data_IF_228728337620
#
_entry.id   IF_228728337620
#
_cell.length_a   1.000
_cell.length_b   1.000
_cell.length_c   1.000
_cell.angle_alpha   90.00
_cell.angle_beta   90.00
_cell.angle_gamma   90.00
#
_symmetry.space_group_name_H-M   'P 1'
#
loop_
_entity.id
_entity.type
_entity.pdbx_description
1 polymer ?
#
# COMPACT_ATOMS: atom_id res chain seq x y z
N UNK A 1 27.33 -46.54 -45.36
CA UNK A 1 26.44 -45.20 -45.52
C UNK A 1 26.56 -44.75 -44.34
N UNK A 2 26.51 -43.50 -43.98
CA UNK A 2 26.30 -42.46 -42.69
C UNK A 2 25.14 -42.11 -42.66
N UNK A 3 24.61 -43.11 -41.27
CA UNK A 3 23.45 -42.54 -40.95
C UNK A 3 23.47 -40.66 -40.82
N UNK A 4 22.08 -40.35 -41.15
CA UNK A 4 21.54 -38.81 -40.89
C UNK A 4 22.08 -38.39 -39.73
N UNK A 5 21.42 -39.43 -38.69
CA UNK A 5 21.46 -38.57 -37.35
C UNK A 5 23.06 -38.40 -36.63
N UNK A 6 24.34 -39.34 -37.36
CA UNK A 6 25.55 -38.85 -36.79
C UNK A 6 26.10 -37.90 -37.12
N UNK A 7 25.53 -36.82 -38.53
CA UNK A 7 26.19 -35.95 -38.88
C UNK A 7 25.73 -34.82 -38.43
N UNK A 8 24.78 -34.78 -37.88
CA UNK A 8 24.39 -33.57 -36.32
C UNK A 8 25.28 -33.75 -35.32
N UNK A 9 26.16 -33.36 -35.48
CA UNK A 9 27.18 -33.33 -34.38
C UNK A 9 26.58 -32.21 -33.42
N UNK A 10 25.57 -32.84 -32.51
CA UNK A 10 25.11 -31.59 -31.19
C UNK A 10 26.29 -31.50 -30.26
N UNK A 11 26.97 -30.76 -30.64
CA UNK A 11 27.64 -29.66 -29.69
C UNK A 11 26.08 -29.15 -28.89
N UNK A 12 26.14 -29.37 -27.97
CA UNK A 12 25.04 -28.56 -26.81
C UNK A 12 25.57 -26.87 -27.10
N UNK A 13 25.09 -26.52 -28.20
CA UNK A 13 24.58 -25.13 -28.61
C UNK A 13 23.03 -24.84 -28.12
N UNK A 14 23.26 -23.97 -26.97
CA UNK A 14 22.30 -23.14 -26.27
C UNK A 14 21.35 -22.40 -27.61
N UNK A 15 20.25 -23.38 -26.97
CA UNK A 15 19.02 -22.62 -28.07
C UNK A 15 19.03 -21.41 -28.20
N UNK A 16 18.90 -20.47 -30.12
CA UNK A 16 18.92 -19.12 -30.30
C UNK A 16 17.61 -18.51 -29.24
N UNK A 17 17.13 -18.97 -28.95
CA UNK A 17 16.09 -17.86 -27.78
C UNK A 17 16.84 -17.92 -26.42
N UNK A 18 17.67 -19.03 -26.06
CA UNK A 18 18.39 -18.59 -24.70
C UNK A 18 19.40 -18.15 -25.16
N UNK A 19 20.16 -17.79 -25.88
CA UNK A 19 21.39 -16.60 -26.27
C UNK A 19 20.99 -15.76 -26.14
N UNK A 20 19.79 -15.38 -26.94
CA UNK A 20 18.81 -13.72 -26.78
C UNK A 20 18.37 -13.09 -25.69
N UNK A 21 17.78 -14.45 -24.94
CA UNK A 21 17.75 -14.36 -23.66
C UNK A 21 18.37 -13.72 -22.76
N UNK A 22 19.69 -14.28 -22.44
CA UNK A 22 20.43 -14.63 -22.06
C UNK A 22 21.13 -13.02 -22.16
N UNK A 23 22.02 -12.56 -23.23
CA UNK A 23 21.90 -11.12 -23.66
C UNK A 23 20.93 -10.15 -23.12
N UNK A 24 19.90 -9.96 -23.36
CA UNK A 24 19.07 -8.81 -23.01
C UNK A 24 19.19 -9.01 -21.24
N UNK A 25 18.93 -9.91 -20.35
CA UNK A 25 19.13 -10.26 -19.13
C UNK A 25 20.68 -9.42 -19.31
N UNK A 26 21.64 -9.93 -19.27
CA UNK A 26 22.36 -8.97 -19.25
C UNK A 26 22.48 -7.32 -19.70
N UNK A 27 21.71 -7.23 -20.77
CA UNK A 27 21.95 -5.22 -21.33
C UNK A 27 20.75 -5.05 -20.25
N UNK A 28 20.01 -5.34 -19.87
CA UNK A 28 18.84 -5.05 -18.54
C UNK A 28 19.85 -4.31 -17.12
N UNK A 29 20.21 -5.13 -17.04
CA UNK A 29 21.36 -5.11 -15.92
C UNK A 29 22.43 -4.22 -15.76
N UNK A 30 23.38 -3.89 -16.93
CA UNK A 30 24.11 -3.06 -17.23
C UNK A 30 23.13 -1.35 -17.45
N UNK A 31 22.16 -1.43 -18.45
CA UNK A 31 21.04 -0.13 -17.59
C UNK A 31 20.91 0.58 -16.41
N UNK A 32 20.42 -1.13 -16.11
CA UNK A 32 20.45 -0.50 -14.52
C UNK A 32 21.82 -0.50 -13.36
N UNK A 33 22.49 -0.46 -14.27
CA UNK A 33 23.83 -0.17 -13.19
C UNK A 33 24.22 -1.14 -12.33
N UNK A 34 23.65 -2.30 -12.18
CA UNK A 34 23.50 -3.41 -11.45
C UNK A 34 25.18 -3.69 -11.37
N UNK A 35 25.66 -4.74 -9.93
CA UNK A 35 27.15 -5.13 -9.66
C UNK A 35 26.83 -6.85 -10.36
N UNK A 36 28.30 -6.77 -10.76
CA UNK A 36 27.99 -8.33 -11.86
C UNK A 36 27.52 -9.25 -11.31
N UNK A 37 27.62 -9.92 -10.01
CA UNK A 37 27.60 -10.68 -9.08
C UNK A 37 25.33 -11.04 -9.41
N UNK A 38 24.93 -9.44 -9.77
CA UNK A 38 23.52 -9.73 -9.76
C UNK A 38 23.59 -10.37 -11.10
N UNK A 39 24.37 -9.81 -12.25
CA UNK A 39 23.65 -10.37 -13.99
C UNK A 39 24.21 -11.79 -13.85
N UNK A 40 25.05 -12.12 -12.96
CA UNK A 40 25.43 -13.70 -12.65
C UNK A 40 24.43 -14.36 -12.25
N UNK A 41 23.67 -14.38 -11.41
CA UNK A 41 22.22 -14.21 -10.18
C UNK A 41 21.07 -14.59 -11.36
N UNK A 42 20.94 -13.57 -12.35
CA UNK A 42 19.81 -13.29 -13.12
C UNK A 42 20.02 -13.87 -13.95
N UNK A 43 21.00 -14.29 -14.62
CA UNK A 43 21.12 -15.29 -15.87
C UNK A 43 21.26 -16.75 -15.65
N UNK A 44 21.90 -16.97 -14.59
CA UNK A 44 21.37 -18.37 -13.64
C UNK A 44 19.87 -19.00 -13.72
N UNK A 45 19.31 -18.08 -12.87
CA UNK A 45 17.84 -17.84 -12.81
C UNK A 45 17.15 -17.93 -14.12
N UNK A 46 17.69 -17.58 -15.10
CA UNK A 46 16.99 -17.47 -16.83
C UNK A 46 17.29 -18.68 -17.33
N UNK A 47 18.36 -19.35 -17.21
CA UNK A 47 18.35 -20.50 -17.38
C UNK A 47 17.49 -21.98 -17.08
N UNK A 48 17.78 -21.47 -15.80
CA UNK A 48 16.84 -22.95 -15.11
C UNK A 48 15.60 -22.30 -15.12
N UNK A 49 14.97 -21.64 -15.65
CA UNK A 49 13.41 -21.03 -15.84
C UNK A 49 13.43 -21.61 -17.25
N UNK A 50 13.93 -21.50 -18.40
CA UNK A 50 13.57 -22.54 -19.63
C UNK A 50 13.98 -23.65 -19.50
N UNK A 51 14.25 -24.44 -18.83
CA UNK A 51 14.76 -25.65 -18.56
C UNK A 51 13.51 -26.10 -17.85
N UNK A 52 12.59 -25.40 -17.69
CA UNK A 52 11.32 -25.97 -16.35
C UNK A 52 9.82 -26.23 -18.25
N UNK A 53 9.34 -26.92 -18.44
CA UNK A 53 7.62 -27.40 -18.99
C UNK A 53 6.63 -25.99 -19.22
N UNK A 54 6.95 -25.67 -17.64
CA UNK A 54 6.33 -24.12 -17.63
C UNK A 54 6.26 -23.17 -18.69
N UNK A 55 7.74 -23.10 -19.21
CA UNK A 55 8.12 -22.01 -19.68
C UNK A 55 8.71 -22.23 -21.48
N UNK A 56 8.51 -23.75 -21.22
CA UNK A 56 8.93 -24.31 -23.00
C UNK A 56 8.67 -23.45 -24.16
N UNK A 57 7.24 -23.35 -24.00
CA UNK A 57 6.02 -23.37 -25.21
C UNK A 57 5.33 -21.84 -24.71
N UNK A 58 5.84 -21.29 -24.02
CA UNK A 58 5.25 -19.61 -23.67
C UNK A 58 5.62 -19.25 -24.65
N UNK A 59 4.86 -17.27 -25.30
CA UNK A 59 5.20 -16.76 -26.29
C UNK A 59 6.48 -16.08 -25.86
N UNK A 60 6.88 -15.64 -27.28
CA UNK A 60 7.93 -14.88 -26.94
C UNK A 60 8.12 -13.74 -26.06
N UNK A 61 7.19 -12.63 -26.07
CA UNK A 61 7.02 -11.53 -24.97
C UNK A 61 6.78 -11.99 -23.44
N UNK A 62 6.22 -13.10 -22.98
CA UNK A 62 6.35 -13.86 -21.96
C UNK A 62 7.75 -14.63 -21.51
N UNK A 63 8.59 -15.28 -22.66
CA UNK A 63 10.17 -15.05 -22.53
C UNK A 63 10.92 -13.69 -22.66
N UNK A 64 10.78 -12.71 -22.81
CA UNK A 64 11.37 -11.81 -22.48
C UNK A 64 11.13 -10.95 -21.56
N UNK A 65 9.67 -10.78 -21.27
CA UNK A 65 9.70 -10.89 -19.57
C UNK A 65 10.00 -11.44 -18.34
N UNK A 66 10.35 -12.66 -18.98
CA UNK A 66 11.04 -13.72 -17.64
C UNK A 66 11.99 -13.32 -17.26
N UNK A 67 12.83 -12.77 -18.49
CA UNK A 67 14.20 -12.02 -17.89
C UNK A 67 14.40 -10.87 -17.47
N UNK A 68 13.04 -10.08 -17.12
CA UNK A 68 13.06 -8.67 -16.36
C UNK A 68 12.71 -9.47 -15.23
N UNK A 69 11.74 -10.66 -15.18
CA UNK A 69 11.44 -10.83 -13.63
C UNK A 69 12.55 -11.78 -12.73
N UNK A 70 13.20 -12.24 -13.82
CA UNK A 70 14.91 -12.95 -13.09
C UNK A 70 15.85 -11.39 -12.24
N UNK A 71 15.69 -10.86 -13.70
CA UNK A 71 16.57 -9.27 -12.56
C UNK A 71 15.70 -8.82 -11.44
N UNK A 72 14.45 -8.97 -11.57
CA UNK A 72 13.91 -8.05 -10.59
C UNK A 72 13.86 -9.11 -8.92
N UNK A 73 14.12 -10.46 -9.39
CA UNK A 73 13.60 -11.36 -8.38
C UNK A 73 15.46 -10.99 -7.67
N UNK A 74 16.40 -11.04 -8.57
CA UNK A 74 17.83 -10.82 -7.93
C UNK A 74 18.05 -9.76 -7.24
N UNK A 75 17.12 -8.61 -7.70
CA UNK A 75 17.58 -7.48 -7.09
C UNK A 75 16.93 -6.77 -5.65
N UNK A 76 15.60 -8.34 -5.49
CA UNK A 76 14.99 -8.00 -3.85
C UNK A 76 15.78 -8.51 -3.17
N UNK A 77 15.99 -10.55 -3.61
CA UNK A 77 17.30 -10.96 -2.85
C UNK A 77 18.29 -10.20 -2.33
N UNK A 78 19.20 -8.69 -3.06
CA UNK A 78 20.09 -8.23 -2.62
C UNK A 78 19.69 -6.91 -2.23
N UNK A 79 18.54 -6.85 -1.89
CA UNK A 79 17.92 -5.01 -1.16
C UNK A 79 18.14 -4.15 -1.85
N UNK A 80 18.25 -4.39 -3.54
CA UNK A 80 18.28 -3.69 -4.48
C UNK A 80 17.25 -2.82 -4.45
N UNK A 81 16.43 -1.45 -4.41
CA UNK A 81 15.10 -0.98 -4.43
C UNK A 81 14.61 -0.49 -6.10
N UNK A 82 14.38 -1.84 -6.37
CA UNK A 82 13.85 -2.00 -8.36
C UNK A 82 12.35 -2.19 -7.96
N UNK A 83 11.51 -1.21 -8.65
CA UNK A 83 10.10 -1.72 -8.43
C UNK A 83 9.74 -2.42 -9.75
N UNK A 84 8.61 -2.43 -9.75
CA UNK A 84 8.11 -3.43 -11.13
C UNK A 84 7.43 -2.68 -11.95
N UNK A 85 7.36 -1.46 -11.57
CA UNK A 85 7.43 -0.07 -12.14
C UNK A 85 8.38 0.46 -13.32
N UNK A 86 9.26 0.54 -12.86
CA UNK A 86 10.53 0.67 -13.39
C UNK A 86 10.81 -0.53 -14.17
N UNK A 87 11.14 -1.69 -14.54
CA UNK A 87 11.43 -2.54 -15.23
C UNK A 87 9.99 -2.90 -16.52
N UNK A 88 8.82 -2.93 -16.16
CA UNK A 88 7.92 -2.55 -17.08
C UNK A 88 8.29 -1.64 -17.96
N UNK A 89 8.07 -0.03 -17.58
CA UNK A 89 8.99 0.91 -18.21
C UNK A 89 9.57 0.30 -19.35
N UNK A 90 11.06 -0.23 -18.89
CA UNK A 90 12.34 -0.36 -19.40
C UNK A 90 12.48 -1.52 -20.62
N UNK A 91 10.99 -2.18 -20.14
CA UNK A 91 10.55 -3.90 -21.30
C UNK A 91 9.23 -3.31 -22.06
N UNK A 92 8.98 -1.87 -21.79
CA UNK A 92 7.61 -1.17 -22.62
C UNK A 92 6.39 -2.46 -22.22
N UNK A 93 6.28 -3.35 -20.96
CA UNK A 93 5.60 -3.75 -20.93
C UNK A 93 4.37 -3.42 -19.86
N UNK A 94 3.30 -4.58 -20.51
CA UNK A 94 1.79 -4.59 -19.55
C UNK A 94 2.31 -4.64 -17.98
N UNK A 95 2.10 -3.77 -16.94
CA UNK A 95 2.32 -4.52 -15.23
C UNK A 95 1.36 -5.70 -15.01
N UNK A 96 0.35 -6.10 -15.36
CA UNK A 96 -0.89 -7.44 -15.57
C UNK A 96 0.23 -8.41 -16.08
N UNK A 97 0.73 -8.32 -17.28
CA UNK A 97 1.34 -9.89 -18.18
C UNK A 97 2.53 -10.12 -17.22
N UNK A 98 3.21 -8.86 -16.70
CA UNK A 98 4.77 -8.87 -15.54
C UNK A 98 4.69 -9.59 -14.89
N UNK A 99 3.29 -9.10 -14.01
CA UNK A 99 2.70 -9.89 -12.39
C UNK A 99 2.55 -11.31 -12.62
N UNK A 100 1.95 -11.94 -13.71
CA UNK A 100 1.45 -12.76 -14.06
C UNK A 100 3.10 -13.62 -14.22
N UNK A 101 4.25 -13.24 -14.97
CA UNK A 101 4.87 -14.59 -15.46
C UNK A 101 6.09 -14.03 -13.84
N UNK A 102 6.12 -12.95 -13.44
CA UNK A 102 6.70 -13.45 -12.02
C UNK A 102 6.56 -13.97 -10.85
N UNK A 103 4.52 -14.38 -11.06
CA UNK A 103 4.53 -15.31 -9.79
C UNK A 103 4.54 -16.75 -10.50
N UNK A 104 4.22 -16.37 -11.74
CA UNK A 104 5.03 -18.54 -12.81
C UNK A 104 6.26 -18.63 -11.64
N UNK A 105 7.16 -17.90 -12.01
CA UNK A 105 8.28 -17.69 -12.12
C UNK A 105 8.75 -18.12 -10.48
N UNK A 106 8.71 -17.54 -9.86
CA UNK A 106 8.29 -17.65 -8.40
C UNK A 106 8.52 -19.06 -7.59
N UNK A 107 6.99 -19.69 -8.14
CA UNK A 107 6.49 -20.32 -7.95
C UNK A 107 6.87 -21.74 -8.55
N UNK A 108 7.43 -21.61 -9.80
CA UNK A 108 8.17 -23.13 -9.97
C UNK A 108 9.32 -22.97 -10.38
N UNK A 109 10.30 -22.21 -9.80
CA UNK A 109 11.76 -21.88 -9.06
C UNK A 109 11.67 -22.19 -7.89
N UNK A 110 10.94 -22.37 -7.05
CA UNK A 110 11.00 -22.21 -5.51
C UNK A 110 11.30 -21.09 -4.85
N UNK A 111 11.37 -20.13 -5.26
CA UNK A 111 12.24 -18.48 -5.26
C UNK A 111 11.40 -17.89 -3.89
N UNK A 112 12.37 -17.40 -2.53
CA UNK A 112 11.88 -16.63 -1.35
C UNK A 112 12.65 -15.38 -2.14
N UNK A 113 10.93 -14.76 -2.60
CA UNK A 113 11.50 -12.99 -2.58
C UNK A 113 11.48 -11.98 -1.54
N UNK A 114 12.35 -11.24 -1.12
CA UNK A 114 12.13 -10.35 -0.30
C UNK A 114 10.92 -9.49 -0.37
N UNK A 115 10.48 -8.63 0.50
CA UNK A 115 9.60 -7.73 0.09
C UNK A 115 10.51 -6.58 -0.26
N UNK A 116 9.74 -5.01 -0.45
CA UNK A 116 10.92 -4.02 -0.65
C UNK A 116 10.87 -3.17 0.22
N UNK A 117 12.72 -2.94 0.54
CA UNK A 117 12.95 -1.87 1.36
C UNK A 117 12.73 -0.66 1.19
N UNK A 118 11.50 -0.21 1.98
CA UNK A 118 11.08 1.19 1.74
C UNK A 118 12.00 2.07 2.13
N UNK A 119 13.01 1.83 3.41
CA UNK A 119 13.97 2.53 3.63
C UNK A 119 15.50 2.95 2.41
N UNK A 120 15.52 1.51 1.44
CA UNK A 120 16.41 2.22 0.43
C UNK A 120 15.55 2.87 -0.90
N UNK A 121 14.06 1.92 -1.02
CA UNK A 121 13.32 3.08 -1.66
C UNK A 121 13.27 4.49 -1.82
N UNK A 122 13.38 4.63 -0.35
CA UNK A 122 13.42 6.40 -0.27
C UNK A 122 14.86 6.74 -0.59
N UNK A 123 16.04 6.07 -0.39
CA UNK A 123 17.10 6.62 -0.72
C UNK A 123 17.47 6.70 -2.36
N UNK A 124 16.67 5.84 -3.18
CA UNK A 124 16.76 6.10 -4.76
C UNK A 124 16.21 6.93 -4.95
N UNK A 125 14.92 7.24 -4.66
CA UNK A 125 13.68 7.46 -4.80
C UNK A 125 14.23 9.19 -4.86
N UNK A 126 14.68 9.28 -3.68
CA UNK A 126 15.43 10.76 -3.38
C UNK A 126 16.22 11.29 -4.22
N UNK A 127 17.52 10.32 -4.52
CA UNK A 127 18.53 10.69 -5.22
C UNK A 127 17.81 11.01 -6.85
N UNK A 128 17.15 11.26 -7.09
CA UNK A 128 16.45 11.39 -8.71
C UNK A 128 16.12 12.89 -8.36
N UNK A 129 15.87 13.25 -7.36
CA UNK A 129 15.10 14.81 -6.86
C UNK A 129 16.18 16.02 -7.05
N UNK A 130 15.87 16.68 -8.04
CA UNK A 130 16.71 17.95 -8.38
C UNK A 130 16.59 18.82 -7.22
N UNK A 131 16.09 18.94 -6.23
CA UNK A 131 16.54 19.94 -4.97
C UNK A 131 17.38 20.31 -4.38
N UNK A 132 18.21 18.84 -3.87
CA UNK A 132 19.28 18.47 -3.28
C UNK A 132 20.73 19.77 -4.30
N UNK A 133 20.36 19.93 -5.28
CA UNK A 133 21.44 20.74 -6.06
C UNK A 133 21.17 22.14 -6.64
N UNK A 134 21.82 22.93 -6.77
CA UNK A 134 21.69 24.61 -7.53
C UNK A 134 21.05 24.65 -9.07
N UNK A 135 19.45 24.46 -9.32
CA UNK A 135 19.75 24.68 -10.50
C UNK A 135 18.37 26.01 -11.17
N UNK A 136 18.64 26.12 -11.97
CA UNK A 136 18.03 27.28 -12.59
C UNK A 136 16.19 27.41 -12.39
N UNK A 137 16.34 26.04 -12.67
CA UNK A 137 13.92 25.43 -11.90
C UNK A 137 14.07 25.49 -10.74
N UNK A 138 15.03 25.59 -9.77
CA UNK A 138 15.05 25.36 -8.53
C UNK A 138 15.33 26.60 -7.59
N UNK A 139 13.76 27.58 -7.24
CA UNK A 139 14.65 28.40 -6.09
C UNK A 139 14.80 28.09 -4.67
N UNK A 140 15.84 28.75 -4.77
CA UNK A 140 16.99 29.08 -3.58
C UNK A 140 16.16 28.38 -2.06
N UNK A 141 14.42 28.81 -2.43
CA UNK A 141 14.26 28.53 -0.22
C UNK A 141 13.57 26.97 -0.76
N UNK A 142 13.99 26.69 -1.96
CA UNK A 142 13.58 25.43 -2.37
C UNK A 142 14.51 23.99 -1.94
N UNK A 143 15.84 24.87 -2.30
CA UNK A 143 17.01 23.99 -1.83
C UNK A 143 17.00 22.80 -0.70
N UNK A 144 17.85 22.51 -0.24
CA UNK A 144 17.54 21.45 0.91
C UNK A 144 18.89 20.18 0.76
N UNK A 145 19.21 20.24 2.33
CA UNK A 145 20.36 18.95 2.36
C UNK A 145 19.78 17.73 2.27
N UNK A 146 20.73 17.04 1.25
CA UNK A 146 20.15 15.28 0.88
C UNK A 146 19.80 14.80 2.42
N UNK A 147 21.15 15.04 3.17
CA UNK A 147 20.95 13.67 4.66
C UNK A 147 19.23 14.20 5.30
N UNK A 148 19.15 15.55 5.64
CA UNK A 148 17.98 16.19 6.44
C UNK A 148 16.95 15.68 5.58
N UNK A 149 16.54 15.78 4.25
CA UNK A 149 15.51 15.52 3.25
C UNK A 149 15.17 14.05 3.80
N UNK A 150 16.44 13.41 3.74
CA UNK A 150 16.44 11.55 3.11
C UNK A 150 15.72 10.89 5.23
N UNK A 151 16.35 11.56 5.82
CA UNK A 151 16.65 11.27 7.38
C UNK A 151 14.90 11.60 7.85
N UNK A 152 14.37 12.53 7.47
CA UNK A 152 13.04 13.13 7.91
C UNK A 152 11.85 12.28 7.34
N UNK A 153 11.95 11.73 5.43
CA UNK A 153 11.14 10.76 4.93
C UNK A 153 11.15 9.62 5.31
N UNK A 154 12.29 8.92 5.78
CA UNK A 154 12.60 7.54 6.30
C UNK A 154 10.94 8.00 7.55
N UNK A 155 11.35 8.86 8.83
CA UNK A 155 10.82 8.61 9.68
C UNK A 155 9.23 9.23 9.30
N UNK A 156 8.47 9.67 8.41
CA UNK A 156 7.79 10.00 8.01
C UNK A 156 6.97 8.40 7.27
N UNK A 157 7.67 7.61 6.59
CA UNK A 157 7.27 6.75 5.75
C UNK A 157 7.29 5.16 7.18
N UNK A 158 8.39 5.51 7.77
CA UNK A 158 7.93 4.57 9.32
C UNK A 158 6.71 4.72 10.02
N UNK A 159 6.33 6.01 10.28
CA UNK A 159 5.24 6.46 10.90
C UNK A 159 3.64 5.76 10.23
N UNK A 160 4.29 6.37 8.49
CA UNK A 160 3.10 5.15 7.54
C UNK A 160 2.57 3.68 7.86
N UNK A 161 4.17 3.21 8.30
CA UNK A 161 4.06 1.77 7.89
C UNK A 161 3.41 1.41 9.03
N UNK A 162 3.20 2.07 10.38
CA UNK A 162 3.13 2.01 11.94
C UNK A 162 1.28 1.90 11.99
N UNK A 163 0.95 3.00 11.32
CA UNK A 163 -0.50 4.06 10.61
C UNK A 163 -1.19 3.11 9.39
N UNK A 164 -0.35 1.59 9.18
CA UNK A 164 -1.37 0.98 8.34
C UNK A 164 -1.66 1.71 6.59
N UNK A 165 -0.77 3.38 6.03
CA UNK A 165 -0.86 3.75 5.51
C UNK A 165 -0.49 2.72 3.88
N UNK A 166 0.56 1.71 4.27
CA UNK A 166 1.49 1.08 3.27
C UNK A 166 0.93 0.36 2.75
N UNK A 167 0.77 -0.99 3.94
CA UNK A 167 -0.45 -2.21 3.43
C UNK A 167 -0.79 -2.33 2.87
N UNK A 168 -0.50 -3.00 1.50
CA UNK A 168 -1.73 -3.16 0.76
C UNK A 168 -1.93 -2.42 -0.73
N UNK A 169 -1.12 -1.11 -0.41
CA UNK A 169 -1.14 -0.01 -0.97
C UNK A 169 0.59 -0.08 -2.24
N UNK A 170 1.00 0.73 -3.11
CA UNK A 170 1.63 0.81 -4.06
C UNK A 170 2.79 2.06 -3.59
N UNK A 171 3.84 1.26 -3.23
CA UNK A 171 4.95 2.46 -1.75
C UNK A 171 5.22 3.29 -2.54
N UNK A 172 5.65 3.66 -3.99
CA UNK A 172 5.69 5.05 -4.69
C UNK A 172 5.09 6.45 -4.25
N UNK A 173 3.74 6.52 -4.28
CA UNK A 173 3.04 7.33 -3.77
C UNK A 173 2.74 7.50 -2.38
N UNK A 174 3.44 6.63 -1.78
CA UNK A 174 3.47 7.18 0.00
C UNK A 174 4.87 8.00 0.19
N UNK A 175 5.89 7.22 -0.57
CA UNK A 175 7.52 7.81 -0.41
C UNK A 175 7.15 9.29 -1.32
N UNK A 176 6.67 9.84 -2.15
CA UNK A 176 6.61 10.89 -2.61
C UNK A 176 5.57 11.60 -1.91
N UNK A 177 4.07 11.23 -1.07
CA UNK A 177 3.86 12.12 0.09
C UNK A 177 4.39 12.50 1.32
N UNK A 178 5.68 11.29 1.45
CA UNK A 178 6.42 11.64 2.52
C UNK A 178 7.27 12.52 2.26
N UNK A 179 8.06 12.66 1.32
CA UNK A 179 8.96 13.48 0.80
C UNK A 179 8.83 14.92 0.64
N UNK A 180 7.46 15.29 0.28
CA UNK A 180 6.87 16.34 -0.02
C UNK A 180 6.64 17.31 1.81
N UNK A 181 6.14 16.19 2.33
CA UNK A 181 6.27 16.90 4.07
C UNK A 181 7.19 17.13 4.42
N UNK A 182 8.52 16.15 4.15
CA UNK A 182 9.60 16.24 4.78
C UNK A 182 9.88 17.48 4.20
N UNK A 183 10.09 18.20 2.94
CA UNK A 183 10.73 18.88 2.42
C UNK A 183 9.82 20.13 2.78
N UNK A 184 8.64 20.13 2.88
CA UNK A 184 7.69 21.72 3.47
C UNK A 184 8.07 21.33 4.52
N UNK A 185 8.39 20.30 5.72
CA UNK A 185 8.02 20.72 7.07
C UNK A 185 9.77 21.17 7.72
N UNK A 186 10.96 21.14 6.70
CA UNK A 186 12.46 21.21 7.15
C UNK A 186 12.28 22.86 7.12
N UNK A 187 11.26 23.21 6.28
CA UNK A 187 11.52 24.84 6.06
C UNK A 187 9.82 25.49 5.88
N UNK A 188 9.45 25.68 6.88
CA UNK A 188 7.59 25.71 6.65
C UNK A 188 7.40 27.36 6.05
N UNK A 189 8.46 28.08 6.37
CA UNK A 189 7.65 29.84 6.24
C UNK A 189 7.54 29.83 4.56
N UNK A 190 8.82 29.41 3.70
CA UNK A 190 9.15 29.47 2.24
C UNK A 190 8.47 28.17 1.36
N UNK A 191 7.67 27.06 2.37
CA UNK A 191 7.31 25.95 1.44
C UNK A 191 5.56 25.45 1.61
N UNK A 192 5.16 25.92 2.62
CA UNK A 192 3.44 26.09 2.87
C UNK A 192 2.69 26.40 1.95
N UNK A 193 3.14 27.14 0.98
CA UNK A 193 2.43 27.90 -0.19
C UNK A 193 2.23 26.72 -1.21
N UNK A 194 3.42 26.18 -1.67
CA UNK A 194 3.65 24.95 -2.67
C UNK A 194 2.88 23.81 -2.40
N UNK A 195 2.10 23.25 -3.85
CA UNK A 195 1.35 22.33 -3.76
C UNK A 195 1.94 21.38 -4.06
N UNK A 196 1.59 19.96 -3.78
CA UNK A 196 2.37 18.79 -4.19
C UNK A 196 2.88 18.44 -5.47
N UNK A 197 1.50 19.03 -6.28
CA UNK A 197 2.32 19.05 -8.21
C UNK A 197 3.32 19.89 -8.21
N UNK A 198 3.27 21.17 -7.89
CA UNK A 198 4.74 22.15 -8.15
C UNK A 198 6.14 21.88 -7.19
N UNK A 199 5.87 20.91 -6.19
CA UNK A 199 6.65 20.15 -5.80
C UNK A 199 7.28 19.20 -6.90
N UNK A 200 6.70 18.25 -7.14
CA UNK A 200 6.77 17.26 -8.10
C UNK A 200 7.93 17.74 -9.40
N UNK A 201 7.11 18.66 -9.88
CA UNK A 201 7.87 19.68 -11.14
C UNK A 201 9.06 19.86 -10.61
N UNK A 202 9.36 20.76 -9.56
CA UNK A 202 10.72 21.41 -9.12
C UNK A 202 11.77 20.39 -8.94
N UNK A 203 11.20 19.46 -8.40
CA UNK A 203 12.05 17.91 -7.92
C UNK A 203 12.61 17.00 -9.41
N UNK A 204 11.51 17.50 -10.51
CA UNK A 204 12.09 16.60 -11.77
C UNK A 204 11.27 15.43 -11.74
N UNK A 205 10.04 15.15 -10.67
CA UNK A 205 9.64 13.37 -11.12
C UNK A 205 8.48 13.86 -11.06
N UNK A 206 7.68 12.91 -11.73
CA UNK A 206 6.33 12.52 -11.78
C UNK A 206 5.39 12.43 -10.88
N UNK A 207 4.28 12.80 -10.46
CA UNK A 207 3.71 12.86 -9.81
C UNK A 207 2.20 11.65 -9.84
N UNK A 208 2.61 11.17 -8.89
CA UNK A 208 2.09 9.27 -8.95
C UNK A 208 0.10 9.97 -8.37
N UNK A 209 -0.93 9.03 -9.02
CA UNK A 209 -1.87 9.98 -8.79
C UNK A 209 -2.58 9.02 -7.41
N UNK A 210 -2.19 8.49 -7.11
CA UNK A 210 -2.58 8.10 -5.43
C UNK A 210 -2.15 9.29 -4.29
N UNK A 211 -0.97 9.75 -4.64
CA UNK A 211 -0.13 11.06 -3.97
C UNK A 211 -0.86 11.62 -3.04
N UNK A 212 -1.55 12.39 -3.93
CA UNK A 212 -2.48 13.29 -3.08
C UNK A 212 -3.70 12.82 -2.04
N UNK A 213 -3.87 11.23 -2.39
CA UNK A 213 -4.29 10.75 -0.92
C UNK A 213 -4.08 10.52 0.06
N UNK A 214 -2.19 9.62 -0.15
CA UNK A 214 -1.26 9.32 0.70
C UNK A 214 -1.20 11.16 1.49
N UNK A 215 -1.47 11.51 1.38
CA UNK A 215 -0.77 13.06 1.64
C UNK A 215 -1.76 13.44 2.69
N UNK A 216 -2.82 13.29 2.26
CA UNK A 216 -4.20 13.51 2.57
C UNK A 216 -4.26 13.08 4.31
N UNK A 217 -4.11 10.96 4.41
CA UNK A 217 -4.19 10.47 4.72
C UNK A 217 -2.64 10.54 5.97
N UNK A 218 -2.00 10.82 5.58
CA UNK A 218 -0.46 11.26 6.28
C UNK A 218 -0.78 12.74 7.53
N UNK A 219 -1.41 14.08 6.83
CA UNK A 219 -1.71 14.83 7.25
C UNK A 219 -2.47 14.48 8.66
N UNK A 220 -3.75 13.50 8.47
CA UNK A 220 -5.10 13.08 9.49
C UNK A 220 -4.33 12.57 10.80
N UNK A 221 -3.39 11.69 10.00
CA UNK A 221 -2.28 11.16 11.02
C UNK A 221 -1.62 12.14 11.67
N UNK A 222 -0.87 13.25 11.89
CA UNK A 222 -0.71 14.04 12.58
C UNK A 222 -1.30 14.77 13.04
N UNK A 223 -2.40 15.46 12.56
CA UNK A 223 -2.92 16.18 13.60
C UNK A 223 -4.07 14.88 14.82
N UNK A 224 -4.21 14.13 14.59
CA UNK A 224 -4.43 12.95 15.65
C UNK A 224 -3.24 12.46 16.32
N UNK A 225 -2.04 12.44 16.45
CA UNK A 225 -0.79 12.75 16.78
C UNK A 225 -0.57 14.04 17.49
N UNK A 226 -0.60 15.42 17.01
CA UNK A 226 -0.55 16.82 17.28
C UNK A 226 -1.45 16.93 18.68
N UNK A 227 -2.93 16.25 18.83
CA UNK A 227 -4.14 16.17 19.60
C UNK A 227 -3.48 16.17 21.26
N UNK A 228 -2.69 14.69 20.76
CA UNK A 228 -1.94 14.16 22.28
C UNK A 228 -1.05 15.19 23.45
N UNK A 229 -0.58 16.39 22.15
CA UNK A 229 0.40 17.45 22.91
C UNK A 229 -0.51 18.22 23.23
N UNK A 230 -0.37 18.59 24.75
CA UNK A 230 -1.10 19.74 25.41
C UNK A 230 -0.82 20.88 24.94
N UNK A 231 -0.01 21.53 24.88
CA UNK A 231 0.96 22.43 24.53
C UNK A 231 0.47 22.97 23.08
N UNK A 232 0.38 21.86 22.12
CA UNK A 232 -0.25 22.23 20.70
C UNK A 232 -2.03 22.40 20.56
N UNK A 233 -2.64 21.43 21.63
CA UNK A 233 -3.61 21.39 21.74
C UNK A 233 -4.92 22.15 21.76
N UNK A 234 -4.13 23.71 21.84
CA UNK A 234 -4.18 25.02 22.50
C UNK A 234 -4.74 26.04 20.91
N UNK A 235 -4.14 25.52 20.12
CA UNK A 235 -3.39 25.83 18.71
C UNK A 235 -4.71 25.91 17.67
N UNK A 236 -5.54 25.01 18.08
CA UNK A 236 -6.50 24.58 16.73
C UNK A 236 -5.49 24.34 15.52
N UNK A 237 -4.84 23.00 15.37
CA UNK A 237 -4.13 23.02 14.07
C UNK A 237 -4.91 22.41 12.68
N UNK A 238 -4.93 22.94 12.01
CA UNK A 238 -5.05 22.42 10.62
C UNK A 238 -4.24 21.66 9.78
N UNK A 239 -4.14 21.15 8.29
CA UNK A 239 -3.47 20.27 7.51
C UNK A 239 -2.13 21.12 6.94
N UNK A 240 -2.64 22.45 6.82
CA UNK A 240 -1.48 23.42 6.75
C UNK A 240 -0.35 23.77 8.01
N UNK A 241 -0.74 24.24 9.13
CA UNK A 241 0.04 24.59 10.30
C UNK A 241 0.56 23.21 11.24
N UNK A 242 0.10 22.01 11.21
CA UNK A 242 0.70 20.72 11.53
C UNK A 242 1.78 20.52 11.18
N UNK A 243 1.97 20.98 9.80
CA UNK A 243 3.39 20.62 9.15
C UNK A 243 4.71 21.11 9.20
N UNK A 244 4.88 22.25 10.80
CA UNK A 244 5.42 22.94 11.53
C UNK A 244 5.93 21.95 12.17
N UNK A 245 5.30 21.38 12.72
CA UNK A 245 5.42 20.06 13.83
C UNK A 245 5.95 18.95 13.72
N UNK A 246 5.78 18.40 12.61
CA UNK A 246 6.53 17.51 12.23
C UNK A 246 7.93 17.22 12.74
N UNK A 247 8.55 17.71 12.56
CA UNK A 247 9.95 17.60 13.33
C UNK A 247 9.55 16.68 15.25
N UNK A 248 8.86 17.84 15.84
CA UNK A 248 8.69 17.23 17.33
C UNK A 248 7.82 16.03 17.19
N UNK A 249 6.71 15.91 16.42
CA UNK A 249 5.61 14.67 16.77
C UNK A 249 6.53 13.27 15.89
N UNK A 250 7.14 13.25 15.21
CA UNK A 250 8.85 12.13 14.46
C UNK A 250 9.09 11.93 15.83
N UNK A 251 9.71 13.01 17.06
CA UNK A 251 10.49 12.58 17.89
C UNK A 251 10.04 11.42 18.41
N UNK A 252 8.74 11.85 19.07
CA UNK A 252 7.99 11.14 20.21
C UNK A 252 6.74 10.13 19.39
N UNK A 253 7.05 9.65 17.49
CA UNK A 253 6.17 8.93 17.25
C UNK A 253 5.38 8.05 17.74
N UNK A 254 6.48 6.89 18.19
CA UNK A 254 5.62 5.28 18.56
C UNK A 254 5.03 5.93 19.40
N UNK A 255 5.35 6.89 20.90
CA UNK A 255 4.13 6.98 22.30
C UNK A 255 3.37 7.72 21.56
N UNK A 256 3.18 8.77 20.74
CA UNK A 256 1.80 9.68 20.34
C UNK A 256 0.95 8.85 19.14
N UNK A 257 1.21 8.21 18.86
CA UNK A 257 0.85 7.19 17.53
C UNK A 257 -0.16 5.94 18.69
N UNK A 258 0.62 5.63 19.63
CA UNK A 258 -0.31 4.92 21.08
C UNK A 258 -1.23 5.55 21.63
N UNK A 259 -0.77 6.68 22.06
CA UNK A 259 -1.84 7.60 22.94
C UNK A 259 -2.92 8.53 22.07
N UNK A 260 -2.78 8.51 20.82
CA UNK A 260 -3.99 9.16 19.84
C UNK A 260 -4.44 8.32 19.27
N UNK A 261 -4.62 6.74 19.16
CA UNK A 261 -5.24 5.45 18.77
C UNK A 261 -5.34 4.34 19.42
N UNK A 262 -4.46 4.61 20.71
CA UNK A 262 -4.98 3.19 21.63
C UNK A 262 -6.09 2.97 21.95
N UNK A 263 -6.91 1.92 21.90
CA UNK A 263 -7.91 1.58 22.61
C UNK A 263 -7.60 1.28 24.23
N UNK A 264 -8.38 2.51 24.54
CA UNK A 264 -8.91 2.28 26.44
C UNK A 264 -8.85 0.59 26.50
N UNK A 265 -7.89 -0.08 27.08
CA UNK A 265 -8.24 -1.29 27.68
C UNK A 265 -9.08 -1.24 29.16
N UNK A 266 -10.42 -1.37 28.52
CA UNK A 266 -11.62 -1.37 29.39
C UNK A 266 -11.16 -1.44 30.90
N UNK A 267 -11.65 -0.88 32.08
CA UNK A 267 -11.25 -1.25 33.52
C UNK A 267 -11.74 -2.60 33.88
N UNK A 268 -10.24 -3.32 33.92
CA UNK A 268 -10.50 -3.86 35.43
C UNK A 268 -8.92 -4.56 36.13
N UNK A 269 -8.65 -3.49 36.95
CA UNK A 269 -7.57 -3.69 37.80
C UNK A 269 -7.72 -2.78 38.67
N UNK A 270 -7.93 -2.81 40.75
CA UNK A 270 -7.66 -2.02 41.48
C UNK A 270 -9.13 -0.80 41.39
N UNK A 271 -10.09 -1.67 41.94
CA UNK A 271 -11.08 -1.61 43.16
C UNK A 271 -11.19 -2.56 43.99
N UNK A 272 -10.57 -2.66 45.25
CA UNK A 272 -10.79 -3.04 46.21
C UNK A 272 -11.05 -4.99 46.28
N UNK A 273 -10.53 -5.14 46.85
CA UNK A 273 -9.73 -6.24 47.95
C UNK A 273 -10.50 -6.03 49.10
N UNK A 274 -11.77 -6.34 49.89
CA UNK A 274 -12.38 -6.42 50.82
C UNK A 274 -13.74 -6.69 50.54
N UNK A 275 -14.02 -9.27 50.82
CA UNK A 275 -14.97 -9.38 51.39
C UNK A 275 -14.38 -10.35 52.86
N UNK A 276 -15.14 -9.65 53.87
CA UNK A 276 -14.61 -10.47 55.08
C UNK A 276 -15.35 -9.82 55.86
N UNK A 277 -16.56 -10.77 55.84
CA UNK A 277 -17.69 -10.40 57.04
C UNK A 277 -16.78 -10.87 58.43
N UNK A 278 -17.60 -9.85 59.31
CA UNK A 278 -17.47 -10.44 60.94
C UNK A 278 -17.97 -9.66 62.01
N UNK A 279 -19.02 -9.62 62.10
CA UNK A 279 -19.52 -9.27 63.40
C UNK A 279 -19.48 -8.58 64.94
N UNK A 280 -20.38 -7.50 65.08
CA UNK A 280 -21.05 -7.65 66.60
C UNK A 280 -20.48 -6.72 67.58
N UNK A 281 -20.92 -5.28 68.05
CA UNK A 281 -20.51 -4.77 69.39
C UNK A 281 -21.58 -3.19 69.26
N UNK A 282 -22.31 -3.30 70.12
CA UNK A 282 -23.43 -2.39 70.95
C UNK A 282 -22.66 -0.96 71.10
N UNK A 283 -23.63 0.28 71.18
CA UNK A 283 -23.80 1.59 71.90
C UNK A 283 -24.02 2.88 71.41
N UNK A 284 -25.42 3.02 71.85
CA UNK A 284 -26.13 4.19 71.02
C UNK A 284 -25.51 5.61 72.44
N UNK A 285 -26.61 6.80 72.43
CA UNK A 285 -27.26 7.99 71.35
C UNK A 285 -27.09 9.65 71.69
N UNK A 286 -27.60 9.96 71.13
CA UNK A 286 -28.26 11.57 71.42
C UNK A 286 -26.96 12.84 69.90
N UNK A 287 -28.02 13.90 69.78
CA UNK A 287 -29.19 13.84 69.94
C UNK A 287 -29.00 15.58 68.69
N UNK A 288 -30.33 15.90 67.86
CA UNK A 288 -30.50 17.05 67.30
C UNK A 288 -30.28 17.30 65.81
N UNK A 289 -31.72 17.05 65.69
CA UNK A 289 -32.21 17.84 64.29
C UNK A 289 -32.92 19.31 64.26
N UNK A 290 -33.67 20.34 63.42
CA UNK A 290 -34.03 19.88 62.17
C UNK A 290 -33.94 20.59 60.31
N UNK A 291 -34.50 20.30 59.38
CA UNK A 291 -35.18 20.94 58.76
C UNK A 291 -34.30 21.16 57.09
N UNK A 292 -35.34 20.20 56.14
CA UNK A 292 -35.31 20.71 54.64
C UNK A 292 -35.98 21.78 54.25
N UNK A 293 -35.87 22.25 53.24
CA UNK A 293 -36.64 21.09 51.87
C UNK A 293 -35.33 22.13 50.73
N UNK A 294 -36.03 21.80 49.36
CA UNK A 294 -35.46 21.11 48.60
C UNK A 294 -34.78 21.15 46.88
N UNK A 295 -33.96 20.67 46.42
CA UNK A 295 -33.67 20.68 45.00
C UNK A 295 -33.32 21.69 44.73
N UNK A 296 -31.90 21.38 43.59
CA UNK A 296 -31.61 22.42 42.21
C UNK A 296 -30.47 21.06 41.65
N UNK A 297 -30.44 20.09 41.12
CA UNK A 297 -30.35 19.28 40.48
C UNK A 297 -29.24 19.61 39.42
N UNK A 298 -28.16 20.72 39.51
CA UNK A 298 -27.50 21.22 38.03
C UNK A 298 -26.40 19.84 37.62
N UNK A 299 -27.27 19.18 36.48
CA UNK A 299 -26.81 18.20 35.60
C UNK A 299 -25.73 19.29 34.85
N UNK A 300 -24.55 19.16 35.21
CA UNK A 300 -23.03 19.62 35.09
C UNK A 300 -22.86 18.52 33.85
N UNK A 301 -23.00 18.69 32.70
CA UNK A 301 -22.90 18.07 31.30
C UNK A 301 -21.27 17.65 31.26
N UNK A 302 -21.07 16.71 30.86
CA UNK A 302 -19.48 16.06 31.00
C UNK A 302 -19.47 16.12 29.46
N UNK A 303 -18.75 17.73 28.68
CA UNK A 303 -17.63 17.96 27.58
C UNK A 303 -17.17 16.68 27.07
N UNK A 304 -18.08 16.15 26.23
CA UNK A 304 -17.76 15.31 25.15
C UNK A 304 -16.02 14.99 24.83
N UNK A 305 -15.90 14.09 25.80
CA UNK A 305 -14.43 13.59 25.19
C UNK A 305 -14.36 12.32 23.84
N UNK A 306 -13.70 13.05 23.69
CA UNK A 306 -13.75 12.19 21.95
C UNK A 306 -13.04 11.02 22.44
N UNK A 307 -13.32 10.02 22.48
CA UNK A 307 -12.94 8.58 22.56
C UNK A 307 -11.87 8.16 21.70
N UNK A 308 -10.82 8.19 21.36
CA UNK A 308 -9.62 8.52 20.82
C UNK A 308 -10.30 6.78 19.70
N UNK A 309 -10.19 7.42 18.19
CA UNK A 309 -10.39 6.87 17.67
C UNK A 309 -9.47 5.53 16.98
N UNK A 310 -9.95 4.43 17.31
CA UNK A 310 -9.11 3.53 16.55
C UNK A 310 -7.86 3.05 15.82
N UNK A 311 -6.87 3.14 15.79
CA UNK A 311 -6.06 3.13 14.60
C UNK A 311 -6.29 1.82 13.62
N UNK A 312 -6.85 2.21 12.51
CA UNK A 312 -7.38 1.31 11.68
C UNK A 312 -7.01 1.60 10.02
N UNK A 313 -6.83 0.43 9.25
CA UNK A 313 -6.50 0.88 7.91
C UNK A 313 -7.75 1.97 6.91
N UNK A 314 -7.29 2.58 6.11
CA UNK A 314 -8.16 3.76 5.84
C UNK A 314 -9.32 2.83 5.18
N UNK A 315 -9.19 2.08 4.55
CA UNK A 315 -10.47 1.25 3.82
C UNK A 315 -11.58 0.41 4.80
N UNK A 316 -11.37 0.62 6.29
CA UNK A 316 -12.01 -0.10 6.95
C UNK A 316 -12.79 0.92 7.93
N UNK A 317 -12.34 2.14 7.63
CA UNK A 317 -12.92 3.63 8.61
C UNK A 317 -13.61 4.59 7.30
N UNK A 318 -13.59 3.64 5.98
CA UNK A 318 -14.65 4.19 4.54
C UNK A 318 -14.88 3.09 3.92
N UNK A 319 -15.38 2.05 4.64
CA UNK A 319 -15.66 1.02 3.62
C UNK A 319 -16.50 1.32 2.72
N UNK A 320 -16.24 0.90 1.37
CA UNK A 320 -17.25 1.12 -0.26
C UNK A 320 -18.40 0.47 0.01
N UNK A 321 -19.51 1.78 0.00
CA UNK A 321 -20.91 0.75 0.09
C UNK A 321 -21.01 -0.60 -0.69
N UNK A 322 -21.35 -1.40 -0.31
CA UNK A 322 -21.61 -2.62 -0.87
C UNK A 322 -23.09 -2.61 -0.84
N UNK A 323 -23.64 -2.62 -2.45
CA UNK A 323 -24.80 -3.11 -2.27
C UNK A 323 -25.14 -4.35 -1.95
N UNK A 324 -26.10 -4.40 -0.92
CA UNK A 324 -26.46 -5.70 -0.47
C UNK A 324 -26.96 -6.45 -2.01
N UNK A 325 -25.74 -7.31 -2.60
CA UNK A 325 -25.91 -8.34 -3.40
C UNK A 325 -27.01 -9.19 -2.81
N UNK A 326 -28.40 -9.54 -3.04
CA UNK A 326 -29.22 -10.78 -2.30
C UNK A 326 -28.05 -11.43 -1.92
N UNK A 327 -27.93 -11.64 -0.92
CA UNK A 327 -27.12 -13.19 -0.46
C UNK A 327 -27.59 -13.83 -1.65
N UNK A 328 -26.46 -14.56 -2.12
CA UNK A 328 -26.64 -15.58 -3.06
C UNK A 328 -27.55 -16.56 -2.22
N UNK A 329 -28.69 -16.88 -2.48
CA UNK A 329 -29.34 -17.39 -2.25
C UNK A 329 -28.85 -18.77 -2.30
N UNK A 330 -28.31 -18.97 -1.49
CA UNK A 330 -27.90 -20.63 -1.00
C UNK A 330 -29.18 -21.37 -1.99
N UNK A 331 -28.31 -21.86 -3.11
CA UNK A 331 -29.20 -22.32 -4.64
C UNK A 331 -30.33 -23.51 -3.70
N UNK A 332 -31.58 -23.19 -3.90
CA UNK A 332 -32.43 -23.82 -3.01
C UNK A 332 -31.88 -25.60 -3.11
N UNK A 333 -31.74 -26.21 -1.90
CA UNK A 333 -31.41 -27.34 -1.87
C UNK A 333 -32.06 -28.80 -2.41
N UNK A 334 -33.67 -28.20 -3.08
CA UNK A 334 -34.54 -28.46 -4.13
C UNK A 334 -33.93 -28.53 -5.66
N UNK A 335 -32.88 -28.08 -5.72
CA UNK A 335 -32.32 -27.75 -7.25
C UNK A 335 -31.45 -28.69 -7.18
N UNK A 336 -32.05 -29.87 -8.27
CA UNK A 336 -30.95 -30.71 -8.56
C UNK A 336 -30.47 -30.85 -9.82
N UNK A 337 -30.76 -30.54 -10.70
CA UNK A 337 -30.97 -30.00 -12.00
C UNK A 337 -31.23 -31.24 -12.56
N UNK A 338 -32.25 -32.07 -12.44
CA UNK A 338 -33.07 -33.18 -13.08
C UNK A 338 -34.11 -32.51 -13.10
N UNK A 339 -34.67 -31.35 -12.81
CA UNK A 339 -35.88 -31.06 -12.73
C UNK A 339 -36.54 -31.42 -13.92
N UNK A 340 -37.88 -31.58 -14.33
CA UNK A 340 -38.20 -31.94 -15.90
C UNK A 340 -38.78 -29.73 -15.99
N UNK A 341 -38.20 -29.22 -17.25
CA UNK A 341 -38.26 -28.45 -17.75
C UNK A 341 -39.58 -28.60 -18.94
N UNK A 342 -40.49 -27.65 -18.43
CA UNK A 342 -42.22 -27.53 -19.24
C UNK A 342 -41.38 -26.70 -20.37
N UNK A 343 -42.43 -26.94 -21.59
CA UNK A 343 -42.51 -26.94 -23.11
C UNK A 343 -42.57 -25.15 -22.69
N UNK A 344 -43.63 -24.76 -21.89
CA UNK A 344 -43.84 -23.26 -21.36
C UNK A 344 -42.63 -22.45 -20.90
N UNK A 345 -41.96 -23.03 -20.35
CA UNK A 345 -40.59 -22.82 -19.81
C UNK A 345 -39.38 -22.10 -20.77
N UNK A 346 -39.66 -22.85 -21.99
CA UNK A 346 -38.79 -22.73 -22.99
C UNK A 346 -39.39 -22.26 -23.88
N UNK A 347 -40.63 -21.62 -24.31
CA UNK A 347 -41.02 -21.08 -25.34
C UNK A 347 -41.10 -19.43 -25.25
N UNK A 348 -41.09 -18.72 -23.25
CA UNK A 348 -40.30 -17.60 -22.91
C UNK A 348 -38.92 -17.04 -23.94
N UNK A 349 -38.14 -18.24 -24.00
CA UNK A 349 -37.02 -18.24 -24.52
C UNK A 349 -37.46 -17.72 -26.31
N UNK A 350 -38.18 -18.30 -26.74
CA UNK A 350 -38.47 -18.46 -28.00
C UNK A 350 -38.98 -16.95 -28.46
N UNK A 351 -39.01 -16.25 -29.70
CA UNK A 351 -39.33 -15.26 -30.42
C UNK A 351 -40.46 -15.49 -30.83
N UNK A 352 -41.83 -14.97 -30.57
CA UNK A 352 -42.86 -14.92 -31.13
C UNK A 352 -42.76 -14.88 -32.90
N UNK A 353 -43.71 -15.51 -33.37
CA UNK A 353 -43.95 -15.24 -35.02
C UNK A 353 -43.96 -13.44 -35.33
N UNK A 354 -44.51 -13.35 -34.16
CA UNK A 354 -44.62 -11.75 -34.32
C UNK A 354 -43.53 -10.90 -34.60
N UNK A 355 -42.37 -11.35 -33.41
CA UNK A 355 -41.44 -10.33 -33.07
C UNK A 355 -40.06 -10.80 -33.85
N UNK A 356 -40.29 -12.25 -34.46
CA UNK A 356 -39.61 -12.64 -35.78
C UNK A 356 -39.91 -11.50 -37.11
N UNK A 357 -41.13 -11.34 -37.42
CA UNK A 357 -41.57 -11.15 -38.50
C UNK A 357 -40.82 -9.09 -38.15
N UNK A 358 -40.92 -8.79 -37.18
CA UNK A 358 -40.71 -7.16 -36.79
C UNK A 358 -39.35 -6.89 -36.79
N UNK A 359 -38.35 -8.01 -36.15
CA UNK A 359 -36.81 -8.28 -36.43
C UNK A 359 -36.43 -8.83 -37.72
N UNK A 360 -37.50 -9.12 -38.69
CA UNK A 360 -37.03 -8.71 -39.83
C UNK A 360 -37.03 -7.77 -41.08
N UNK A 361 -38.13 -7.27 -40.43
CA UNK A 361 -38.33 -5.99 -40.82
C UNK A 361 -37.15 -5.00 -40.51
N UNK A 362 -36.83 -5.00 -39.35
CA UNK A 362 -35.99 -3.76 -38.75
C UNK A 362 -34.48 -4.04 -39.10
N UNK A 363 -34.50 -5.48 -39.63
CA UNK A 363 -32.84 -6.19 -40.22
C UNK A 363 -32.83 -5.69 -41.79
N UNK A 364 -33.78 -5.43 -42.58
CA UNK A 364 -33.91 -5.49 -43.78
C UNK A 364 -33.79 -3.92 -44.48
N UNK A 365 -33.87 -2.92 -43.18
CA UNK A 365 -33.75 -1.71 -43.55
C UNK A 365 -31.90 -1.10 -43.29
#
# INVERSE_FOLDING_TARGET
EVAYSQSTGQKEQLSRCLQRGIRRVQDLCKVLQLPAAFEETAVSYFQRALQLPAFHLVSLEKKELLGGCCVFVTCRQHNWPLTMGTICSLLYAKQELFAGVFLSLQKELGLSVPALSLADLVKTHLSSFRLCQPSAEVPAPFLEDREKLVARTVGIVELASEAWLVTGRHPVPVVTAAAFLAWQSLRPRARLSCPLARFCRVAGVDLPPPAHLRLKELLEILLGMASQLAWLRGFRLDKKTVVKHVGDLLQHRVFLLKSAFGQERGDEQQRGAASGQGSTGQGSPGQGSPRSPPVAQEKGCPLAGKCPRPLLPPCLIHPRKRLRSAAPSTPDPAVTGDEPISDSEIEQYLRSPDEVRAFRKAKAW
#
